data_IF_568122436081
#
_entry.id   IF_568122436081
#
_cell.length_a   1.000
_cell.length_b   1.000
_cell.length_c   1.000
_cell.angle_alpha   90.00
_cell.angle_beta   90.00
_cell.angle_gamma   90.00
#
_symmetry.space_group_name_H-M   'P 1'
#
loop_
_entity.id
_entity.type
_entity.pdbx_description
1 polymer ?
#
# COMPACT_ATOMS: atom_id res chain seq x y z
N UNK A 1 -60.78 -14.45 32.58
CA UNK A 1 -60.36 -13.88 31.36
C UNK A 1 -59.19 -12.59 31.83
N UNK A 2 -58.16 -13.13 31.76
CA UNK A 2 -57.00 -12.18 32.13
C UNK A 2 -56.10 -11.71 30.50
N UNK A 3 -56.16 -10.12 30.97
CA UNK A 3 -55.63 -9.41 29.63
C UNK A 3 -54.00 -9.16 30.31
N UNK A 4 -53.25 -9.89 29.29
CA UNK A 4 -52.15 -10.02 29.23
C UNK A 4 -51.35 -8.53 28.95
N UNK A 5 -50.90 -7.50 29.76
CA UNK A 5 -50.73 -6.58 29.32
C UNK A 5 -49.07 -6.55 28.93
N UNK A 6 -48.94 -6.64 27.15
CA UNK A 6 -48.56 -6.82 26.30
C UNK A 6 -47.80 -5.35 26.31
N UNK A 7 -46.50 -5.27 26.75
CA UNK A 7 -45.78 -4.13 27.35
C UNK A 7 -44.80 -4.25 26.19
N UNK A 8 -45.35 -3.42 25.10
CA UNK A 8 -43.95 -3.37 23.86
C UNK A 8 -42.86 -2.43 23.95
N UNK A 9 -41.63 -3.15 24.35
CA UNK A 9 -40.52 -1.96 24.55
C UNK A 9 -40.11 -1.54 22.82
N UNK A 10 -40.59 -0.12 23.31
CA UNK A 10 -40.04 0.59 21.88
C UNK A 10 -39.06 1.39 22.14
N UNK A 11 -37.60 1.08 21.86
CA UNK A 11 -36.61 1.45 21.49
C UNK A 11 -36.35 3.27 20.79
N UNK A 12 -37.02 4.12 21.36
CA UNK A 12 -37.34 5.40 20.71
C UNK A 12 -35.78 5.66 20.77
N UNK A 13 -35.46 5.76 19.27
CA UNK A 13 -34.19 6.16 18.90
C UNK A 13 -34.24 8.06 19.28
N UNK A 14 -33.95 8.65 19.99
CA UNK A 14 -34.46 9.74 20.14
C UNK A 14 -32.61 10.73 19.48
N UNK A 15 -33.22 11.57 18.93
CA UNK A 15 -31.47 12.63 18.69
C UNK A 15 -30.68 12.86 20.03
N UNK A 16 -31.10 12.49 21.04
CA UNK A 16 -30.50 12.77 22.60
C UNK A 16 -29.33 11.21 22.56
N UNK A 17 -29.44 10.22 22.14
CA UNK A 17 -29.00 8.98 21.77
C UNK A 17 -27.55 9.26 20.97
N UNK A 18 -28.05 9.92 19.72
CA UNK A 18 -26.82 10.36 18.98
C UNK A 18 -26.13 11.64 19.81
N UNK A 19 -26.28 12.41 20.52
CA UNK A 19 -25.73 13.20 21.56
C UNK A 19 -25.14 12.71 22.55
N UNK A 20 -25.43 11.37 23.06
CA UNK A 20 -25.08 10.65 24.39
C UNK A 20 -23.72 10.65 24.57
N UNK A 21 -23.21 11.95 24.87
CA UNK A 21 -21.80 12.45 25.86
C UNK A 21 -21.32 11.29 26.69
N UNK A 22 -20.40 10.39 26.62
CA UNK A 22 -20.03 9.16 27.50
C UNK A 22 -19.11 10.30 28.73
N UNK A 23 -18.68 9.75 30.28
CA UNK A 23 -18.21 11.06 30.74
C UNK A 23 -16.55 11.38 30.37
N UNK A 24 -16.60 12.76 30.36
CA UNK A 24 -15.71 12.98 29.71
C UNK A 24 -15.51 14.08 28.21
N UNK A 25 -17.31 14.64 28.16
CA UNK A 25 -17.68 15.43 27.42
C UNK A 25 -17.28 15.56 25.99
N UNK A 26 -17.70 14.58 25.54
CA UNK A 26 -17.24 14.68 24.43
C UNK A 26 -18.44 13.27 23.32
N UNK A 27 -19.44 14.89 22.62
CA UNK A 27 -20.59 13.80 21.88
C UNK A 27 -20.12 12.40 21.16
N UNK A 28 -20.80 11.48 20.84
CA UNK A 28 -20.69 10.44 20.05
C UNK A 28 -20.05 11.22 18.36
N UNK A 29 -20.64 12.31 18.16
CA UNK A 29 -20.99 12.69 16.58
C UNK A 29 -19.38 13.26 16.46
N UNK A 30 -19.12 14.30 17.95
CA UNK A 30 -17.76 14.51 17.82
C UNK A 30 -16.61 13.94 17.77
N UNK A 31 -16.72 12.96 18.16
CA UNK A 31 -15.69 11.81 18.49
C UNK A 31 -15.56 11.36 17.00
N UNK A 32 -16.21 10.59 16.34
CA UNK A 32 -16.61 10.11 15.19
C UNK A 32 -15.85 11.35 14.35
N UNK A 33 -16.29 12.68 14.66
CA UNK A 33 -15.69 13.52 13.35
C UNK A 33 -14.22 14.11 13.47
N UNK A 34 -13.62 14.14 14.68
CA UNK A 34 -12.30 13.89 15.38
C UNK A 34 -11.69 13.05 14.65
N UNK A 35 -11.92 11.58 14.89
CA UNK A 35 -11.48 10.52 14.25
C UNK A 35 -11.06 10.77 12.85
N UNK A 36 -11.95 10.74 12.12
CA UNK A 36 -12.12 11.09 10.74
C UNK A 36 -10.71 11.81 9.97
N UNK A 37 -11.05 12.90 10.93
CA UNK A 37 -10.02 14.30 10.77
C UNK A 37 -8.81 13.50 11.15
N UNK A 38 -8.52 12.84 11.93
CA UNK A 38 -7.20 12.39 12.52
C UNK A 38 -6.92 11.12 11.33
N UNK A 39 -7.28 10.16 10.38
CA UNK A 39 -7.48 9.11 9.61
C UNK A 39 -7.07 10.07 8.53
N UNK A 40 -7.85 11.07 8.20
CA UNK A 40 -7.55 12.03 6.78
C UNK A 40 -6.23 12.61 6.62
N UNK A 41 -5.25 13.12 7.97
CA UNK A 41 -4.57 13.63 7.73
C UNK A 41 -3.47 12.74 8.06
N UNK A 42 -3.49 11.35 9.05
CA UNK A 42 -2.83 10.31 8.53
C UNK A 42 -2.82 9.65 7.07
N UNK A 43 -3.81 9.68 6.15
CA UNK A 43 -3.60 9.27 5.08
C UNK A 43 -2.68 10.43 4.05
N UNK A 44 -2.99 11.61 4.51
CA UNK A 44 -2.64 12.55 3.58
C UNK A 44 -1.08 12.42 3.73
N UNK A 45 -0.36 12.22 4.89
CA UNK A 45 1.12 11.90 5.24
C UNK A 45 1.69 10.46 4.48
N UNK A 46 0.93 9.71 4.68
CA UNK A 46 1.18 8.40 3.72
C UNK A 46 1.32 8.92 2.37
N UNK A 47 0.77 9.18 1.80
CA UNK A 47 0.55 10.22 0.15
C UNK A 47 2.31 10.33 0.20
N UNK A 48 2.24 11.83 1.12
CA UNK A 48 3.58 12.57 1.05
C UNK A 48 4.80 11.63 0.87
N UNK A 49 4.60 11.08 1.81
CA UNK A 49 5.66 9.93 2.40
C UNK A 49 6.29 9.14 0.76
N UNK A 50 4.96 8.55 0.40
CA UNK A 50 4.65 7.54 -0.71
C UNK A 50 5.71 8.07 -1.91
N UNK A 51 5.00 9.56 -2.13
CA UNK A 51 5.56 10.07 -3.50
C UNK A 51 7.21 10.66 -3.10
N UNK A 52 7.40 10.49 -2.12
CA UNK A 52 8.49 10.97 -1.74
C UNK A 52 9.60 9.62 -1.76
N UNK A 53 9.13 8.75 -1.66
CA UNK A 53 10.15 6.90 -1.95
C UNK A 53 9.98 6.87 -3.44
N UNK A 54 8.44 6.74 -4.03
CA UNK A 54 8.15 6.13 -5.34
C UNK A 54 8.80 6.94 -6.51
N UNK A 55 9.19 8.02 -6.75
CA UNK A 55 9.81 8.99 -7.19
C UNK A 55 11.03 8.99 -7.22
N UNK A 56 12.02 8.61 -6.37
CA UNK A 56 13.13 8.11 -6.40
C UNK A 56 13.79 6.86 -6.39
N UNK A 57 12.83 6.16 -6.46
CA UNK A 57 13.21 4.66 -6.33
C UNK A 57 13.00 4.40 -8.38
N UNK A 58 12.10 5.00 -8.59
CA UNK A 58 11.80 4.90 -10.15
C UNK A 58 12.47 5.94 -10.37
N UNK A 59 13.44 6.64 -10.38
CA UNK A 59 14.12 7.36 -10.98
C UNK A 59 15.38 6.63 -10.59
N UNK A 60 16.28 5.96 -9.51
CA UNK A 60 17.23 5.12 -9.99
C UNK A 60 17.24 3.94 -10.66
N UNK A 61 15.74 3.18 -10.30
CA UNK A 61 16.05 2.28 -12.08
C UNK A 61 16.09 2.63 -13.18
N UNK A 62 15.50 3.83 -13.25
CA UNK A 62 15.55 4.52 -15.04
C UNK A 62 17.12 4.49 -15.30
N UNK A 63 17.98 4.88 -14.48
CA UNK A 63 19.64 5.23 -14.28
C UNK A 63 19.89 4.24 -13.89
N UNK A 64 19.64 3.11 -14.59
CA UNK A 64 20.89 1.65 -14.22
C UNK A 64 22.16 1.89 -14.45
N UNK A 65 22.66 1.48 -14.30
CA UNK A 65 23.05 0.71 -13.08
C UNK A 65 23.33 1.93 -11.75
N UNK A 66 22.37 1.56 -10.71
CA UNK A 66 21.93 2.16 -9.06
C UNK A 66 22.88 2.52 -8.73
N UNK A 67 23.11 3.71 -8.16
CA UNK A 67 24.72 3.92 -7.44
C UNK A 67 24.66 3.73 -6.12
N UNK A 68 23.63 3.56 -5.37
CA UNK A 68 22.84 3.26 -4.33
C UNK A 68 22.05 2.39 -3.84
N UNK A 69 22.09 1.13 -3.93
CA UNK A 69 21.33 -0.06 -4.17
C UNK A 69 20.65 -0.66 -3.27
N UNK A 70 21.61 -0.15 -1.58
CA UNK A 70 21.02 -0.20 -0.38
C UNK A 70 19.52 0.67 -0.07
N UNK A 71 19.90 1.84 -0.38
CA UNK A 71 18.86 3.30 -0.50
C UNK A 71 17.68 2.68 -1.34
N UNK A 72 17.92 2.35 -2.60
CA UNK A 72 16.94 1.75 -3.27
C UNK A 72 16.41 0.72 -2.92
N UNK A 73 16.76 -0.17 -1.94
CA UNK A 73 15.91 -1.42 -1.66
C UNK A 73 14.85 -0.85 -0.74
N UNK A 74 15.77 -0.29 0.03
CA UNK A 74 14.78 0.62 1.45
C UNK A 74 13.55 1.31 0.86
N UNK A 75 13.77 2.01 -0.04
CA UNK A 75 12.85 2.88 -0.42
C UNK A 75 11.63 1.55 -1.48
N UNK A 76 12.19 1.00 -1.57
CA UNK A 76 11.14 0.09 -2.41
C UNK A 76 10.40 -0.92 -1.30
N UNK A 77 10.79 -1.29 0.20
CA UNK A 77 10.21 -1.76 0.96
C UNK A 77 9.07 -0.85 1.62
N UNK A 78 9.76 0.63 1.27
CA UNK A 78 9.00 1.49 2.09
C UNK A 78 8.10 1.72 1.32
N UNK A 79 7.63 1.70 0.34
CA UNK A 79 7.06 2.03 -1.42
C UNK A 79 5.71 0.94 -1.13
N UNK A 80 6.15 -0.45 -0.57
CA UNK A 80 5.22 -1.30 -0.25
C UNK A 80 4.58 -1.13 1.03
N UNK A 81 4.84 -0.59 1.95
CA UNK A 81 4.58 -0.77 3.29
C UNK A 81 3.41 0.70 3.66
N UNK A 82 3.69 1.81 2.71
CA UNK A 82 3.26 3.18 2.71
C UNK A 82 2.07 2.56 2.05
N UNK A 83 2.19 2.03 0.70
CA UNK A 83 1.46 1.60 -0.54
C UNK A 83 0.26 0.46 0.20
N UNK A 84 0.32 -0.31 1.17
CA UNK A 84 -0.70 -0.76 1.95
C UNK A 84 -1.13 -0.59 3.36
N UNK A 85 -0.44 0.48 3.45
CA UNK A 85 -1.33 1.40 4.69
C UNK A 85 -2.78 2.63 3.96
N UNK A 86 -2.08 2.61 2.52
CA UNK A 86 -3.19 3.94 1.85
C UNK A 86 -3.93 3.26 0.98
N UNK A 87 -4.24 2.09 0.82
CA UNK A 87 -4.99 0.68 0.13
C UNK A 87 -4.87 0.72 -0.93
N UNK A 88 -3.39 0.94 -1.19
CA UNK A 88 -3.00 0.63 -2.62
C UNK A 88 -2.17 -0.42 -3.51
N UNK A 89 -3.41 -1.62 -3.76
CA UNK A 89 -2.67 -2.81 -3.28
C UNK A 89 -1.72 -3.41 -4.79
N UNK A 90 -2.15 -2.51 -5.81
CA UNK A 90 -1.36 -2.52 -7.26
C UNK A 90 -0.12 -2.41 -6.85
N UNK A 91 0.04 -1.24 -6.37
CA UNK A 91 1.48 -0.70 -5.79
C UNK A 91 2.15 -1.17 -4.79
N UNK A 92 1.84 -2.09 -4.20
CA UNK A 92 1.98 -3.17 -3.02
C UNK A 92 2.76 -4.21 -3.38
N UNK A 93 1.82 -4.64 -4.79
CA UNK A 93 2.75 -5.77 -5.27
C UNK A 93 3.53 -5.59 -6.19
N UNK A 94 3.36 -4.35 -6.83
CA UNK A 94 4.63 -3.86 -7.64
C UNK A 94 6.08 -3.64 -7.18
N UNK A 95 5.82 -3.13 -6.01
CA UNK A 95 6.71 -2.55 -5.21
C UNK A 95 7.83 -3.81 -4.45
N UNK A 96 6.54 -4.71 -4.18
CA UNK A 96 7.48 -6.28 -3.57
C UNK A 96 8.13 -6.78 -4.39
N UNK A 97 7.40 -6.81 -6.25
CA UNK A 97 8.38 -7.39 -7.28
C UNK A 97 9.52 -6.56 -7.43
N UNK A 98 9.97 -5.19 -7.35
CA UNK A 98 10.59 -4.78 -6.86
C UNK A 98 11.74 -4.49 -6.14
N UNK A 99 11.62 -4.86 -5.13
CA UNK A 99 12.09 -4.95 -3.65
C UNK A 99 12.97 -6.30 -4.03
N UNK A 100 12.16 -7.08 -4.31
CA UNK A 100 12.51 -8.88 -4.35
C UNK A 100 13.70 -9.12 -4.99
N UNK A 101 13.57 -8.31 -6.67
CA UNK A 101 14.66 -8.37 -7.82
C UNK A 101 16.02 -7.22 -7.20
N UNK A 102 15.55 -6.35 -6.49
CA UNK A 102 16.70 -5.27 -6.13
C UNK A 102 17.55 -6.25 -4.87
N UNK A 103 16.84 -6.59 -4.14
CA UNK A 103 17.12 -7.85 -2.90
C UNK A 103 18.15 -8.43 -3.42
N UNK A 104 17.77 -9.43 -4.42
CA UNK A 104 18.89 -10.51 -4.81
C UNK A 104 19.63 -9.71 -6.06
N UNK A 105 19.84 -8.61 -6.19
CA UNK A 105 20.69 -8.16 -7.01
C UNK A 105 22.29 -7.58 -5.84
N UNK A 106 21.47 -7.00 -4.71
CA UNK A 106 22.44 -6.74 -3.44
C UNK A 106 22.71 -7.58 -3.18
N UNK A 107 22.00 -8.77 -2.53
CA UNK A 107 22.57 -9.78 -1.70
C UNK A 107 23.37 -10.92 -2.14
N UNK A 108 22.53 -11.12 -3.23
CA UNK A 108 23.19 -12.88 -3.95
C UNK A 108 23.84 -12.15 -4.86
N UNK A 109 23.85 -10.96 -5.68
CA UNK A 109 24.66 -10.18 -6.76
C UNK A 109 23.94 -10.63 -8.16
N UNK A 110 22.93 -10.74 -8.22
CA UNK A 110 22.34 -11.31 -9.09
C UNK A 110 22.27 -10.15 -10.42
N UNK A 111 22.54 -11.24 -11.82
CA UNK A 111 22.46 -9.94 -13.06
C UNK A 111 21.37 -9.10 -13.28
N UNK A 112 21.12 -8.17 -13.64
CA UNK A 112 20.03 -7.28 -13.79
C UNK A 112 20.67 -6.21 -14.97
N UNK A 113 19.88 -6.60 -16.51
CA UNK A 113 19.54 -5.69 -16.96
C UNK A 113 18.92 -4.10 -17.36
N UNK A 114 19.48 -3.08 -17.73
CA UNK A 114 18.37 -1.84 -17.92
C UNK A 114 17.31 -1.86 -17.86
N UNK A 115 16.84 -2.81 -19.23
CA UNK A 115 15.60 -2.61 -19.76
C UNK A 115 14.97 -3.13 -18.57
N UNK A 116 14.89 -4.19 -17.87
CA UNK A 116 14.43 -4.99 -16.42
C UNK A 116 14.02 -3.91 -15.81
N UNK A 117 15.43 -3.18 -15.57
CA UNK A 117 15.06 -2.02 -14.14
C UNK A 117 13.39 -1.23 -14.68
N UNK A 118 14.04 -0.48 -16.03
CA UNK A 118 12.92 0.07 -16.55
C UNK A 118 11.86 -0.42 -16.46
N UNK A 119 11.62 -1.61 -16.79
CA UNK A 119 10.38 -2.17 -16.75
C UNK A 119 9.69 -2.42 -14.85
N UNK A 120 10.61 -1.81 -14.20
CA UNK A 120 9.91 -1.94 -12.53
C UNK A 120 10.15 -0.39 -12.46
N UNK A 121 10.82 0.04 -12.91
CA UNK A 121 9.89 1.73 -12.65
C UNK A 121 8.66 2.17 -13.42
N UNK A 122 8.59 1.76 -14.48
CA UNK A 122 7.76 1.75 -15.57
C UNK A 122 6.02 1.59 -14.52
N UNK A 123 6.35 0.54 -14.07
CA UNK A 123 5.14 -0.41 -13.21
C UNK A 123 5.10 0.05 -12.16
N UNK A 124 6.07 0.60 -11.41
CA UNK A 124 5.94 1.40 -10.05
C UNK A 124 5.14 3.02 -10.35
N UNK A 125 5.49 3.49 -11.60
CA UNK A 125 4.60 5.12 -11.46
C UNK A 125 3.51 4.79 -12.74
N UNK A 126 3.10 3.23 -13.56
CA UNK A 126 1.60 3.17 -13.53
C UNK A 126 1.05 2.61 -12.47
N UNK A 127 1.31 1.75 -11.70
CA UNK A 127 0.96 1.29 -10.43
C UNK A 127 0.35 2.76 -9.35
N UNK A 128 1.30 3.78 -9.16
CA UNK A 128 1.01 4.54 -8.02
C UNK A 128 -0.17 5.50 -8.46
N UNK A 129 -0.64 5.31 -9.88
CA UNK A 129 -1.93 6.41 -10.83
C UNK A 129 -3.23 5.50 -10.26
N UNK A 130 -3.16 3.62 -9.82
CA UNK A 130 -3.89 2.96 -9.57
C UNK A 130 -4.41 3.11 -7.70
N UNK A 131 -5.68 3.69 -7.76
CA UNK A 131 -5.96 3.19 -6.27
C UNK A 131 -7.29 2.34 -6.49
N UNK A 132 -7.03 1.61 -5.57
CA UNK A 132 -8.25 0.23 -4.74
C UNK A 132 -7.85 -1.32 -4.89
N UNK A 133 -8.76 -2.01 -4.77
CA UNK A 133 -8.21 -3.47 -4.15
C UNK A 133 -8.12 -4.46 -5.10
N UNK A 134 -8.64 -4.16 -6.40
CA UNK A 134 -9.27 -4.58 -7.73
C UNK A 134 -8.10 -5.17 -8.40
N UNK A 135 -7.05 -6.66 -8.04
CA UNK A 135 -5.94 -7.17 -8.67
C UNK A 135 -6.29 -7.58 -10.12
N UNK A 136 -7.73 -7.95 -9.75
CA UNK A 136 -7.97 -9.31 -11.52
C UNK A 136 -7.92 -8.35 -12.91
N UNK A 137 -7.84 -7.36 -12.54
CA UNK A 137 -7.88 -6.18 -13.98
C UNK A 137 -5.89 -6.15 -14.18
N UNK A 138 -5.25 -6.16 -13.39
CA UNK A 138 -3.81 -5.82 -13.70
C UNK A 138 -3.04 -7.61 -13.37
N UNK A 139 -3.81 -8.67 -13.19
CA UNK A 139 -3.39 -9.98 -13.06
C UNK A 139 -2.15 -10.37 -14.27
N UNK A 140 -2.33 -10.06 -15.38
CA UNK A 140 -1.04 -10.01 -16.69
C UNK A 140 -0.05 -9.55 -16.15
N UNK A 141 -0.19 -7.76 -15.77
CA UNK A 141 1.10 -7.01 -15.24
C UNK A 141 1.56 -7.90 -14.20
N UNK A 142 0.96 -8.07 -12.87
CA UNK A 142 1.40 -8.91 -12.11
C UNK A 142 2.47 -10.28 -12.25
N UNK A 143 1.62 -11.16 -13.39
CA UNK A 143 2.23 -12.44 -13.77
C UNK A 143 3.90 -12.39 -14.80
N UNK A 144 3.21 -11.18 -15.23
CA UNK A 144 5.09 -10.54 -16.35
C UNK A 144 5.73 -9.89 -15.16
N UNK A 145 5.73 -9.19 -14.24
CA UNK A 145 6.23 -9.12 -13.57
C UNK A 145 7.17 -10.05 -12.56
N UNK A 146 6.01 -11.21 -11.81
CA UNK A 146 6.41 -11.98 -11.31
C UNK A 146 7.75 -13.37 -12.04
N UNK A 147 7.75 -13.25 -13.26
CA UNK A 147 8.08 -13.69 -14.30
C UNK A 147 9.66 -13.41 -14.61
N UNK A 148 9.53 -12.46 -14.39
CA UNK A 148 10.82 -11.12 -14.92
C UNK A 148 11.52 -11.06 -13.50
N UNK A 149 10.99 -11.07 -11.84
CA UNK A 149 11.51 -11.58 -10.97
C UNK A 149 12.37 -12.60 -10.97
N UNK A 150 11.31 -13.54 -10.84
CA UNK A 150 12.04 -15.45 -11.32
C UNK A 150 13.45 -15.02 -11.98
N UNK A 151 13.33 -14.60 -13.16
CA UNK A 151 14.21 -14.85 -13.95
C UNK A 151 15.54 -14.47 -13.98
N UNK A 152 15.68 -13.30 -13.21
CA UNK A 152 16.71 -12.03 -12.40
C UNK A 152 17.15 -13.26 -11.13
N UNK A 153 16.03 -13.78 -10.42
CA UNK A 153 16.80 -14.35 -9.48
C UNK A 153 17.15 -16.00 -9.84
N UNK A 154 16.95 -16.33 -10.91
CA UNK A 154 17.69 -18.00 -11.05
C UNK A 154 18.94 -17.45 -12.03
N UNK A 155 19.28 -15.99 -12.07
CA UNK A 155 20.83 -15.90 -12.92
C UNK A 155 21.22 -16.40 -12.00
N UNK A 156 22.14 -16.00 -10.54
CA UNK A 156 22.87 -16.25 -9.67
C UNK A 156 22.70 -17.97 -9.37
N UNK A 157 21.58 -18.58 -9.92
CA UNK A 157 21.80 -19.93 -9.56
C UNK A 157 22.45 -20.89 -10.75
N UNK A 158 22.85 -20.19 -11.36
CA UNK A 158 23.29 -20.82 -12.80
C UNK A 158 25.06 -20.71 -12.83
N UNK A 159 25.76 -19.43 -12.18
CA UNK A 159 26.68 -19.21 -12.01
C UNK A 159 27.87 -19.75 -10.71
N UNK A 160 26.94 -20.33 -9.62
CA UNK A 160 27.88 -21.36 -8.79
C UNK A 160 27.49 -22.98 -8.99
#
# INVERSE_FOLDING_TARGET
MSDEAHGRLVEIKTKFYNEAVKPGGVSRSGAQTAATRSVTAVKLQVEQQLDACVTPLADALRNWPIADMAKSCEQASQVRDLAGLADMHLLTEVAMHSFDCLDAVLIDGAGMERAEAVCYADALVFARQHRGSNLELFRPLLKDLESLTTLVIQRNKKTA
#
